data_IF_380310075828
#
_entry.id   IF_380310075828
#
_cell.length_a   1.000
_cell.length_b   1.000
_cell.length_c   1.000
_cell.angle_alpha   90.00
_cell.angle_beta   90.00
_cell.angle_gamma   90.00
#
_symmetry.space_group_name_H-M   'P 1'
#
loop_
_entity.id
_entity.type
_entity.pdbx_description
1 polymer ?
#
# COMPACT_ATOMS: atom_id res chain seq x y z
N UNK A 1 1.10 -1.26 16.50
CA UNK A 1 -0.04 0.07 16.13
C UNK A 1 -1.02 0.20 14.72
N UNK A 2 -2.13 0.00 14.76
CA UNK A 2 -2.82 -0.10 13.26
C UNK A 2 -3.35 1.16 12.34
N UNK A 3 -2.85 1.44 11.96
CA UNK A 3 -3.78 2.32 10.53
C UNK A 3 -5.30 2.59 11.13
N UNK A 4 -5.76 3.50 11.72
CA UNK A 4 -7.41 3.61 11.63
C UNK A 4 -7.98 4.30 10.12
N UNK A 5 -9.26 2.66 10.20
CA UNK A 5 -9.86 3.14 8.90
C UNK A 5 -11.68 3.57 9.51
N UNK A 6 -12.29 4.61 8.24
CA UNK A 6 -13.27 4.44 8.45
C UNK A 6 -14.24 2.94 8.46
N UNK A 7 -14.09 2.38 7.59
CA UNK A 7 -14.51 1.36 6.92
C UNK A 7 -13.72 -0.31 6.73
N UNK A 8 -13.48 -1.10 7.87
CA UNK A 8 -12.88 -2.16 7.84
C UNK A 8 -13.28 -2.65 6.23
N UNK A 9 -14.23 -3.39 5.79
CA UNK A 9 -14.63 -4.04 5.43
C UNK A 9 -14.13 -3.76 3.80
N UNK A 10 -14.13 -2.16 3.76
CA UNK A 10 -14.14 -1.49 2.16
C UNK A 10 -12.04 -1.40 2.44
N UNK A 11 -11.37 -1.26 3.30
CA UNK A 11 -10.22 -1.20 3.32
C UNK A 11 -9.66 -2.12 3.51
N UNK A 12 -10.21 -3.36 4.24
CA UNK A 12 -10.07 -4.95 3.82
C UNK A 12 -9.53 -5.57 2.26
N UNK A 13 -10.44 -4.81 1.62
CA UNK A 13 -10.70 -5.05 -0.39
C UNK A 13 -9.36 -4.30 -1.04
N UNK A 14 -9.21 -3.32 -0.31
CA UNK A 14 -8.54 -2.11 -1.08
C UNK A 14 -6.97 -2.37 -0.60
N UNK A 15 -6.71 -3.71 0.04
CA UNK A 15 -5.39 -3.74 0.89
C UNK A 15 -4.67 -4.88 0.26
N UNK A 16 -5.73 -5.92 0.43
CA UNK A 16 -6.16 -7.24 0.01
C UNK A 16 -5.75 -6.89 -1.64
N UNK A 17 -6.47 -6.45 -2.25
CA UNK A 17 -6.36 -6.30 -3.90
C UNK A 17 -4.77 -5.45 -3.94
N UNK A 18 -4.69 -4.60 -3.76
CA UNK A 18 -3.13 -3.95 -3.92
C UNK A 18 -1.98 -4.26 -3.26
N UNK A 19 -2.38 -5.07 -2.17
CA UNK A 19 -0.94 -5.99 -1.95
C UNK A 19 -0.46 -7.13 -2.44
N UNK A 20 -1.82 -7.98 -3.09
CA UNK A 20 -1.34 -9.05 -4.09
C UNK A 20 -0.32 -9.23 -4.52
N UNK A 21 0.17 -8.41 -5.39
CA UNK A 21 1.32 -8.50 -6.18
C UNK A 21 2.57 -8.69 -5.20
N UNK A 22 2.65 -8.10 -3.85
CA UNK A 22 3.64 -8.31 -2.81
C UNK A 22 3.54 -10.31 -2.06
N UNK A 23 2.50 -10.72 -2.44
CA UNK A 23 2.46 -12.50 -2.04
C UNK A 23 1.69 -11.98 -0.78
N UNK A 24 0.86 -10.97 -0.47
CA UNK A 24 0.49 -10.60 1.09
C UNK A 24 -0.82 -11.87 1.83
N UNK A 25 -0.55 -11.58 2.74
CA UNK A 25 -1.63 -13.27 3.69
C UNK A 25 -2.06 -12.23 4.78
N UNK A 26 -3.24 -12.45 4.59
CA UNK A 26 -4.22 -11.74 5.46
C UNK A 26 -4.50 -12.36 7.08
N UNK A 27 -4.48 -11.74 8.24
CA UNK A 27 -4.04 -12.14 9.34
C UNK A 27 -5.15 -11.64 10.06
N UNK A 28 -6.42 -12.20 10.47
CA UNK A 28 -7.24 -11.68 11.20
C UNK A 28 -6.98 -11.78 13.18
N UNK A 29 -7.26 -10.84 13.59
CA UNK A 29 -7.24 -10.80 15.01
C UNK A 29 -8.66 -9.73 16.16
N UNK A 30 -8.36 -9.98 17.01
CA UNK A 30 -9.80 -9.17 17.46
C UNK A 30 -9.28 -7.86 18.04
N UNK A 31 -8.04 -7.40 17.59
CA UNK A 31 -7.78 -5.66 17.55
C UNK A 31 -7.97 -5.31 15.92
N UNK A 32 -8.04 -5.95 15.00
CA UNK A 32 -7.30 -5.10 13.58
C UNK A 32 -7.49 -6.27 12.41
N UNK A 33 -7.10 -6.19 11.55
CA UNK A 33 -6.66 -6.76 10.55
C UNK A 33 -4.90 -6.49 10.22
N UNK A 34 -3.89 -7.93 10.31
CA UNK A 34 -2.89 -7.79 9.45
C UNK A 34 -3.00 -8.37 7.90
N UNK A 35 -2.04 -7.38 7.00
CA UNK A 35 -1.42 -7.83 6.29
C UNK A 35 0.04 -8.15 6.41
N UNK A 36 0.57 -9.27 5.51
CA UNK A 36 2.05 -9.80 6.01
C UNK A 36 2.45 -10.19 4.53
N UNK A 37 3.58 -9.66 3.99
CA UNK A 37 4.18 -9.43 3.24
C UNK A 37 5.78 -9.63 3.33
N UNK A 38 6.30 -11.22 3.56
CA UNK A 38 7.67 -11.17 3.79
C UNK A 38 7.66 -10.76 5.14
N UNK A 39 8.75 -10.20 5.20
CA UNK A 39 9.17 -9.50 6.61
C UNK A 39 8.71 -8.23 6.75
N UNK A 40 7.71 -7.63 5.70
CA UNK A 40 6.86 -6.57 6.01
C UNK A 40 6.11 -7.15 6.80
N UNK A 41 5.02 -6.43 7.69
CA UNK A 41 4.13 -6.48 8.43
C UNK A 41 2.94 -4.81 7.79
N UNK A 42 1.89 -5.20 8.04
CA UNK A 42 0.64 -3.83 8.30
C UNK A 42 -0.33 -3.75 8.57
N UNK A 43 -0.63 -2.91 9.59
CA UNK A 43 -2.00 -3.35 10.52
C UNK A 43 -3.33 -2.07 10.21
N UNK A 44 -4.33 -2.73 10.12
CA UNK A 44 -5.74 -1.74 10.34
C UNK A 44 -6.55 -2.46 10.95
N UNK A 45 -7.46 -0.84 11.70
CA UNK A 45 -8.34 -1.32 12.74
C UNK A 45 -9.32 -0.20 12.47
N UNK A 46 -10.41 0.06 12.87
CA UNK A 46 -11.50 0.64 12.96
C UNK A 46 -11.61 1.88 13.81
N UNK A 47 -11.31 3.09 13.67
CA UNK A 47 -11.07 4.37 14.41
C UNK A 47 -11.23 5.83 13.29
N UNK A 48 -11.17 6.92 14.24
CA UNK A 48 -11.31 8.23 14.21
C UNK A 48 -10.44 8.70 13.04
N UNK A 49 -10.17 8.72 11.67
CA UNK A 49 -9.69 9.32 10.96
C UNK A 49 -9.50 10.60 10.10
N UNK A 50 -7.91 10.89 10.38
CA UNK A 50 -7.98 12.72 9.74
C UNK A 50 -7.42 12.01 8.25
N UNK A 51 -8.26 12.42 7.10
CA UNK A 51 -8.54 12.17 6.28
C UNK A 51 -6.80 12.37 4.96
N UNK A 52 -6.58 11.84 4.83
CA UNK A 52 -5.00 12.09 3.77
C UNK A 52 -3.77 12.46 4.70
N UNK A 53 -3.62 12.08 5.75
CA UNK A 53 -2.90 12.44 6.79
C UNK A 53 -1.44 11.30 6.94
N UNK A 54 -1.43 10.09 6.45
CA UNK A 54 -0.50 9.23 6.13
C UNK A 54 0.17 9.22 4.74
N UNK A 55 1.21 8.72 5.31
CA UNK A 55 2.08 7.93 3.81
C UNK A 55 2.48 6.63 4.53
N UNK A 56 2.06 5.86 3.28
CA UNK A 56 2.70 4.63 3.94
C UNK A 56 3.69 3.93 2.32
N UNK A 57 4.79 3.44 2.75
CA UNK A 57 5.28 2.77 1.58
C UNK A 57 5.54 1.57 1.90
N UNK A 58 5.69 0.22 0.99
CA UNK A 58 6.21 -1.06 0.87
C UNK A 58 7.27 -1.40 -0.26
N UNK A 59 8.28 -1.83 0.62
CA UNK A 59 9.25 -1.80 -0.45
C UNK A 59 8.69 -3.29 -1.28
N UNK A 60 8.87 -3.37 -2.46
CA UNK A 60 8.75 -4.42 -3.71
C UNK A 60 10.01 -4.80 -3.68
N UNK A 61 10.61 -5.99 -4.43
CA UNK A 61 11.57 -6.81 -4.84
C UNK A 61 11.92 -6.02 -6.14
N UNK A 62 11.14 -5.80 -7.34
CA UNK A 62 11.27 -5.51 -9.02
C UNK A 62 10.04 -4.31 -8.76
N UNK A 63 10.60 -4.12 -10.66
CA UNK A 63 9.99 -3.05 -10.98
C UNK A 63 8.29 -3.98 -11.03
N UNK A 64 8.18 -4.87 -11.68
CA UNK A 64 7.20 -5.56 -12.04
C UNK A 64 6.02 -5.16 -10.92
N UNK A 65 6.60 -5.75 -9.68
CA UNK A 65 5.78 -5.53 -8.48
C UNK A 65 5.15 -4.12 -8.70
N UNK A 66 5.47 -3.44 -8.51
CA UNK A 66 5.37 -2.16 -8.55
C UNK A 66 4.03 -1.61 -9.03
N UNK A 67 4.71 -1.78 -10.69
CA UNK A 67 3.78 -2.22 -11.64
C UNK A 67 2.42 -2.41 -11.07
N UNK A 68 2.37 -3.90 -11.27
CA UNK A 68 1.53 -4.69 -10.85
C UNK A 68 0.62 -3.80 -9.71
N UNK A 69 1.13 -3.57 -8.30
CA UNK A 69 0.80 -2.83 -7.03
C UNK A 69 -0.24 -1.60 -7.70
N UNK A 70 0.25 -1.05 -8.71
CA UNK A 70 -0.48 0.26 -9.08
C UNK A 70 -1.60 -0.08 -10.06
N UNK A 71 -1.84 -1.23 -10.85
CA UNK A 71 -3.01 -1.69 -11.19
C UNK A 71 -3.97 -2.19 -10.51
N UNK A 72 -3.98 -2.87 -9.62
CA UNK A 72 -4.19 -3.94 -9.16
C UNK A 72 -5.04 -2.81 -7.36
N UNK A 73 -4.31 -1.87 -6.99
CA UNK A 73 -4.73 -0.48 -6.24
C UNK A 73 -5.60 -0.04 -6.81
N UNK A 74 -5.31 0.51 -8.03
CA UNK A 74 -6.69 1.25 -8.58
C UNK A 74 -7.93 0.25 -9.05
N UNK A 75 -7.74 -0.96 -9.61
CA UNK A 75 -9.20 -2.00 -9.54
C UNK A 75 -9.85 -2.04 -8.10
N UNK A 76 -8.82 -1.96 -7.10
CA UNK A 76 -9.43 -2.13 -5.50
C UNK A 76 -10.27 -1.27 -5.34
N UNK A 77 -10.49 -0.04 -5.79
CA UNK A 77 -10.66 1.29 -5.48
C UNK A 77 -10.09 2.31 -4.82
N UNK A 78 -9.17 2.31 -5.00
CA UNK A 78 -8.06 3.57 -5.17
C UNK A 78 -7.49 4.33 -6.00
N UNK A 79 -7.45 5.29 -5.81
CA UNK A 79 -7.18 6.44 -6.90
C UNK A 79 -5.65 7.13 -7.31
N UNK A 80 -5.42 6.54 -8.34
CA UNK A 80 -3.96 7.30 -9.11
C UNK A 80 -3.52 8.28 -8.43
N UNK A 81 -2.39 8.37 -7.80
CA UNK A 81 -1.77 9.53 -6.97
C UNK A 81 -0.23 9.44 -7.52
N UNK A 82 0.06 9.05 -8.15
CA UNK A 82 1.50 9.02 -9.57
C UNK A 82 2.36 7.91 -9.80
N UNK A 83 1.44 7.38 -10.98
CA UNK A 83 1.99 5.99 -12.19
C UNK A 83 3.53 5.82 -12.12
N UNK A 84 3.36 4.31 -11.93
CA UNK A 84 4.48 3.77 -11.88
C UNK A 84 5.88 4.36 -12.83
N UNK A 85 7.12 4.46 -11.88
CA UNK A 85 7.84 5.63 -12.68
C UNK A 85 9.31 5.82 -11.81
N UNK A 86 10.67 6.41 -12.61
CA UNK A 86 11.47 6.62 -11.78
C UNK A 86 11.12 8.14 -11.07
N UNK A 87 11.98 8.26 -9.71
CA UNK A 87 11.69 9.48 -9.05
C UNK A 87 13.46 9.58 -8.13
N UNK A 88 14.19 10.23 -9.25
CA UNK A 88 15.47 10.52 -9.28
C UNK A 88 15.75 11.37 -7.84
N UNK A 89 14.88 12.31 -7.83
CA UNK A 89 14.85 13.25 -6.47
C UNK A 89 14.98 12.55 -5.40
N UNK A 90 14.55 11.08 -5.19
CA UNK A 90 14.66 10.40 -4.27
C UNK A 90 16.10 9.56 -4.05
N UNK A 91 16.42 9.22 -5.49
CA UNK A 91 17.50 8.89 -5.26
C UNK A 91 17.49 7.68 -6.58
N UNK A 92 19.08 7.43 -6.97
CA UNK A 92 19.02 7.44 -8.14
C UNK A 92 18.55 5.49 -7.85
N UNK A 93 17.63 4.90 -9.13
CA UNK A 93 17.27 3.74 -8.95
C UNK A 93 15.53 3.68 -8.32
N UNK A 94 15.19 5.03 -7.77
CA UNK A 94 14.06 5.08 -6.91
C UNK A 94 12.89 4.90 -8.02
N UNK A 95 12.51 3.51 -8.02
CA UNK A 95 10.92 3.24 -9.17
C UNK A 95 9.78 3.52 -8.10
N UNK A 96 8.56 3.81 -7.98
CA UNK A 96 8.11 3.88 -7.49
C UNK A 96 6.30 4.55 -8.00
N UNK A 97 5.31 3.65 -7.42
CA UNK A 97 3.81 4.23 -7.45
C UNK A 97 3.12 4.73 -6.60
N UNK A 98 1.73 5.39 -6.74
CA UNK A 98 1.53 6.17 -5.46
C UNK A 98 0.22 6.03 -5.97
N UNK A 99 -0.90 5.68 -4.76
CA UNK A 99 -2.82 5.26 -4.43
C UNK A 99 -3.14 6.00 -3.41
N UNK A 100 -3.97 6.96 -3.89
CA UNK A 100 -4.49 6.79 -2.94
C UNK A 100 -5.96 5.61 -2.32
N UNK A 101 -5.62 5.02 -1.12
CA UNK A 101 -6.42 4.54 -0.47
C UNK A 101 -8.04 4.89 0.05
N UNK A 102 -8.96 3.88 0.54
CA UNK A 102 -10.41 4.59 1.24
C UNK A 102 -10.72 5.77 1.51
N UNK A 103 -9.50 5.96 2.56
CA UNK A 103 -9.85 6.84 3.47
C UNK A 103 -8.70 8.37 2.97
N UNK A 104 -8.32 8.06 1.97
CA UNK A 104 -7.35 9.28 1.23
C UNK A 104 -5.61 9.16 1.60
N UNK A 105 -5.35 8.65 2.65
CA UNK A 105 -3.98 7.88 2.40
C UNK A 105 -2.90 7.59 1.30
N UNK A 106 -1.81 8.19 1.23
CA UNK A 106 -0.82 7.91 0.03
C UNK A 106 -0.38 6.24 0.27
N UNK A 107 -0.26 5.57 -0.44
CA UNK A 107 -0.04 4.32 -0.44
C UNK A 107 1.30 4.50 -1.35
N UNK A 108 2.31 4.05 -1.34
CA UNK A 108 3.24 3.45 -1.84
C UNK A 108 4.30 2.20 -2.49
N UNK A 109 3.86 1.75 -3.56
CA UNK A 109 5.02 0.78 -3.37
C UNK A 109 6.25 0.98 -4.12
N UNK A 110 7.57 0.19 -3.70
CA UNK A 110 8.86 1.45 -3.95
C UNK A 110 10.04 0.25 -4.36
N UNK A 111 10.58 0.33 -5.33
CA UNK A 111 11.46 -0.84 -5.68
C UNK A 111 13.62 0.09 -5.64
N UNK A 112 13.96 0.07 -4.65
CA UNK A 112 14.81 0.83 -4.33
C UNK A 112 15.95 0.97 -5.24
N UNK A 113 16.04 -0.36 -6.41
CA UNK A 113 16.87 -0.18 -7.52
C UNK A 113 18.31 -0.77 -7.02
N UNK A 114 19.13 -1.17 -7.78
CA UNK A 114 20.58 -1.13 -7.66
C UNK A 114 21.32 -0.42 -7.46
N UNK A 115 22.07 -0.30 -6.05
CA UNK A 115 22.67 0.40 -5.93
C UNK A 115 24.30 0.45 -6.18
#
# INVERSE_FOLDING_TARGET
>A
MALPVRDIARSRAFYEGALRPFGVKVVESPSGLGFALGDQDFWIGEGDVAAGSVHIAFAAPDRETVDAFHVAAVEAGGVDNGRPGLRPRYHSGYYAAFVLDPDGNNVEAVFHGDH
#
